data_IF_411227799233
#
_entry.id   IF_411227799233
#
_cell.length_a   1.000
_cell.length_b   1.000
_cell.length_c   1.000
_cell.angle_alpha   90.00
_cell.angle_beta   90.00
_cell.angle_gamma   90.00
#
_symmetry.space_group_name_H-M   'P 1'
#
loop_
_entity.id
_entity.type
_entity.pdbx_description
1 polymer ?
#
# COMPACT_ATOMS: atom_id res chain seq x y z
N UNK A 1 10.27 0.36 -11.65
CA UNK A 1 9.12 -0.73 -11.55
C UNK A 1 8.56 -0.84 -10.59
N UNK A 2 7.28 -0.99 -10.51
CA UNK A 2 5.99 -1.08 -9.82
C UNK A 2 6.36 -2.03 -9.13
N UNK A 3 5.48 -2.22 -7.93
CA UNK A 3 5.60 -3.25 -6.70
C UNK A 3 4.55 -3.36 -6.22
N UNK A 4 3.52 -2.63 -5.93
CA UNK A 4 1.56 -2.49 -5.85
C UNK A 4 1.87 -1.90 -7.07
N UNK A 5 0.40 -2.92 -7.64
CA UNK A 5 -0.88 -2.68 -8.38
C UNK A 5 -1.46 -1.65 -7.71
N UNK A 6 -2.33 -0.18 -7.71
CA UNK A 6 -3.86 -0.18 -6.91
C UNK A 6 -4.29 -0.26 -7.88
N UNK A 7 -5.69 -1.56 -7.42
CA UNK A 7 -6.96 -2.04 -7.17
C UNK A 7 -8.02 -1.38 -7.42
N UNK A 8 -7.20 -0.69 -5.93
CA UNK A 8 -9.40 0.20 -6.03
C UNK A 8 -9.03 0.89 -4.26
N UNK A 9 -9.48 2.16 -4.32
CA UNK A 9 -9.81 2.94 -3.50
C UNK A 9 -10.43 2.91 -2.09
N UNK A 10 -10.39 3.04 -1.15
CA UNK A 10 -10.85 3.01 0.11
C UNK A 10 -12.19 4.28 0.25
N UNK A 11 -12.34 4.94 -0.44
CA UNK A 11 -13.32 6.16 -0.45
C UNK A 11 -14.31 5.38 -1.21
N UNK A 12 -14.45 4.32 -1.88
CA UNK A 12 -15.38 3.65 -2.81
C UNK A 12 -15.86 2.55 -1.59
N UNK A 13 -15.30 2.14 -0.44
CA UNK A 13 -15.03 0.78 0.12
C UNK A 13 -15.32 1.22 1.73
N UNK A 14 -16.39 1.17 2.21
CA UNK A 14 -16.69 1.62 3.61
C UNK A 14 -15.89 0.16 4.57
N UNK A 15 -16.06 -0.75 4.24
CA UNK A 15 -15.85 -1.73 4.88
C UNK A 15 -14.31 -1.40 5.58
N UNK A 16 -13.40 -0.99 4.77
CA UNK A 16 -12.12 -1.34 5.56
C UNK A 16 -11.50 0.12 6.33
N UNK A 17 -12.55 0.70 6.41
CA UNK A 17 -12.22 2.21 7.06
C UNK A 17 -12.81 1.84 8.76
N UNK A 18 -13.05 0.87 9.14
CA UNK A 18 -13.72 0.40 10.43
C UNK A 18 -12.61 -0.87 10.72
N UNK A 19 -12.02 -1.49 10.02
CA UNK A 19 -11.20 -2.17 10.38
C UNK A 19 -10.06 -2.00 9.49
N UNK A 20 -8.91 -1.70 9.43
CA UNK A 20 -7.78 -1.53 8.26
C UNK A 20 -6.93 -3.02 8.68
N UNK A 21 -7.35 -4.06 9.40
CA UNK A 21 -6.66 -5.19 9.45
C UNK A 21 -6.74 -6.55 8.69
N UNK A 22 -8.02 -6.25 8.25
CA UNK A 22 -7.90 -7.88 7.01
C UNK A 22 -7.24 -7.73 6.43
N UNK A 23 -6.54 -6.78 5.63
CA UNK A 23 -5.13 -7.26 4.85
C UNK A 23 -3.89 -6.84 5.70
N UNK A 24 -2.82 -7.50 4.79
CA UNK A 24 -1.48 -6.49 5.69
C UNK A 24 -1.20 -5.64 4.79
N UNK A 25 -0.36 -4.48 5.87
CA UNK A 25 -0.45 -3.50 5.73
C UNK A 25 1.11 -2.96 5.40
N UNK A 26 1.17 -2.44 4.36
CA UNK A 26 1.80 -1.64 3.50
C UNK A 26 2.11 0.08 3.62
N UNK A 27 3.03 0.66 3.78
CA UNK A 27 2.78 1.86 4.39
C UNK A 27 3.95 2.65 3.67
N UNK A 28 2.92 3.59 2.98
CA UNK A 28 4.54 4.44 2.02
C UNK A 28 4.22 5.82 2.31
N UNK A 29 5.65 6.12 1.93
CA UNK A 29 6.32 7.40 2.59
C UNK A 29 5.43 8.39 2.08
N UNK A 30 5.51 10.23 2.88
CA UNK A 30 4.26 11.45 2.58
C UNK A 30 4.73 11.53 1.12
N UNK A 31 5.76 11.32 0.50
CA UNK A 31 5.76 12.29 -0.62
C UNK A 31 5.01 11.11 -1.65
N UNK A 32 4.87 9.70 -1.40
CA UNK A 32 3.94 9.07 -2.63
C UNK A 32 2.49 9.13 -2.32
N UNK A 33 2.14 9.68 -1.26
CA UNK A 33 0.48 9.86 -0.98
C UNK A 33 -0.22 10.85 -1.89
N UNK A 34 0.63 11.40 -2.70
CA UNK A 34 -0.75 12.53 -3.50
C UNK A 34 -0.59 11.56 -4.86
N UNK A 35 0.55 10.84 -5.39
CA UNK A 35 0.34 9.98 -6.38
C UNK A 35 -0.61 8.91 -6.17
N UNK A 36 -0.32 8.11 -5.14
CA UNK A 36 -1.49 7.07 -4.78
C UNK A 36 -2.80 7.26 -4.92
N UNK A 37 -2.85 8.83 -4.23
CA UNK A 37 -4.76 9.93 -4.16
C UNK A 37 -5.04 9.89 -5.48
N UNK A 38 -3.85 9.70 -7.08
CA UNK A 38 -4.04 10.02 -7.92
C UNK A 38 -4.68 8.83 -8.88
N UNK A 39 -4.39 7.48 -8.18
CA UNK A 39 -4.56 6.16 -8.89
C UNK A 39 -3.04 5.60 -9.43
N UNK A 40 -1.76 6.07 -8.84
CA UNK A 40 -0.79 5.70 -9.39
C UNK A 40 -0.24 4.43 -8.78
N UNK A 41 0.52 3.46 -9.71
CA UNK A 41 0.94 2.75 -8.87
C UNK A 41 2.14 2.61 -8.27
N UNK A 42 2.55 2.52 -6.89
CA UNK A 42 3.62 2.79 -6.05
C UNK A 42 4.79 1.41 -6.87
N UNK A 43 5.98 2.17 -6.45
CA UNK A 43 7.30 1.79 -6.90
C UNK A 43 8.08 1.58 -5.40
N UNK A 44 9.21 0.82 -5.64
CA UNK A 44 10.32 0.38 -4.94
C UNK A 44 10.78 1.45 -3.59
N UNK A 45 10.96 2.46 -4.38
CA UNK A 45 11.34 3.73 -3.35
C UNK A 45 9.97 4.56 -2.50
N UNK A 46 8.72 3.93 -3.33
CA UNK A 46 8.22 4.85 -1.80
C UNK A 46 7.47 3.93 -0.86
N UNK A 47 8.48 2.54 -0.55
CA UNK A 47 7.98 1.45 0.37
C UNK A 47 9.87 1.50 1.08
N UNK A 48 10.59 1.87 0.10
CA UNK A 48 11.57 1.88 1.02
C UNK A 48 12.18 2.84 1.88
N UNK A 49 11.46 3.73 1.77
CA UNK A 49 11.69 4.82 2.11
C UNK A 49 12.11 5.06 3.97
N UNK A 50 12.27 5.65 4.40
CA UNK A 50 12.19 6.04 6.07
C UNK A 50 11.27 6.12 7.02
N UNK A 51 10.36 6.64 6.34
CA UNK A 51 8.64 6.36 6.90
C UNK A 51 8.20 5.36 6.56
N UNK A 52 8.36 4.11 5.77
CA UNK A 52 7.45 3.58 4.38
C UNK A 52 8.08 2.01 5.79
N UNK A 53 6.85 0.89 5.72
CA UNK A 53 6.63 0.44 7.01
C UNK A 53 5.98 -1.41 5.58
N UNK A 54 6.79 -1.95 5.46
CA UNK A 54 6.36 -3.29 4.94
C UNK A 54 5.98 -4.45 5.55
N UNK A 55 5.39 -5.10 5.00
CA UNK A 55 4.85 -6.42 6.03
C UNK A 55 5.74 -7.36 5.31
N UNK A 56 6.63 -8.21 5.79
CA UNK A 56 7.69 -9.17 5.64
C UNK A 56 6.93 -10.83 5.23
N UNK A 57 7.63 -11.49 4.29
CA UNK A 57 7.31 -13.00 4.10
C UNK A 57 5.78 -12.84 2.97
N UNK A 58 5.52 -11.60 2.42
CA UNK A 58 4.18 -11.50 1.79
C UNK A 58 4.77 -12.43 0.38
N UNK A 59 4.04 -13.14 -0.02
CA UNK A 59 4.18 -13.94 -1.60
C UNK A 59 3.82 -12.75 -2.76
N UNK A 60 3.73 -12.67 -4.31
CA UNK A 60 3.63 -12.18 -5.01
C UNK A 60 1.97 -12.18 -5.31
N UNK A 61 1.48 -11.44 -5.55
CA UNK A 61 -0.26 -11.17 -6.19
C UNK A 61 -1.45 -11.56 -4.73
N UNK A 62 -0.41 -10.77 -3.41
CA UNK A 62 -1.55 -11.03 -2.34
C UNK A 62 -1.44 -9.59 -2.45
N UNK A 63 -3.19 -9.73 -1.71
CA UNK A 63 -4.01 -8.15 -1.92
C UNK A 63 -3.64 -7.55 -0.06
N UNK A 64 -2.83 -6.12 -0.52
CA UNK A 64 -2.19 -5.59 0.52
C UNK A 64 -2.66 -4.32 0.87
N UNK A 65 -3.00 -3.77 2.46
CA UNK A 65 -3.81 -2.48 2.54
C UNK A 65 -2.99 -1.20 2.14
N UNK A 66 -2.54 -0.15 1.56
CA UNK A 66 -2.12 1.37 1.44
C UNK A 66 -2.07 2.06 2.55
N UNK A 67 -1.29 2.48 3.47
CA UNK A 67 -1.35 3.06 4.20
C UNK A 67 -0.28 4.31 4.23
N UNK A 68 -0.60 5.42 4.75
CA UNK A 68 0.56 6.56 4.83
C UNK A 68 1.15 6.90 5.80
N UNK A 69 2.21 7.37 5.93
CA UNK A 69 2.82 8.04 6.98
C UNK A 69 2.20 9.21 7.45
N UNK A 70 1.87 9.07 9.17
CA UNK A 70 0.81 9.86 9.78
C UNK A 70 -0.68 10.17 8.76
N UNK A 71 -0.92 8.86 8.61
CA UNK A 71 -2.37 9.00 8.72
C UNK A 71 -3.05 7.38 9.11
N UNK A 72 -4.25 7.81 9.98
CA UNK A 72 -4.91 7.02 10.53
C UNK A 72 -5.79 5.76 9.53
N UNK A 73 -5.93 6.71 8.48
CA UNK A 73 -6.91 5.29 7.45
C UNK A 73 -6.18 5.28 6.51
N UNK A 74 -6.27 4.17 5.70
CA UNK A 74 -5.85 3.69 4.69
C UNK A 74 -6.07 4.24 3.59
N UNK A 75 -5.25 4.35 2.57
CA UNK A 75 -5.69 5.28 1.05
C UNK A 75 -6.46 4.39 0.31
N UNK A 76 -5.95 3.51 0.03
CA UNK A 76 -6.19 2.08 -1.50
C UNK A 76 -5.98 1.30 -0.41
N UNK A 77 -6.33 -0.02 -1.92
CA UNK A 77 -5.80 -1.46 -1.66
C UNK A 77 -5.34 -1.40 -3.14
N UNK A 78 -4.02 -2.56 -2.55
CA UNK A 78 -3.21 -2.75 -4.17
C UNK A 78 -2.93 -4.68 -3.40
N UNK A 79 -2.26 -4.70 -5.29
CA UNK A 79 -1.71 -6.09 -5.50
C UNK A 79 -0.38 -6.05 -5.43
N UNK A 80 0.35 -6.54 -4.61
CA UNK A 80 1.94 -7.00 -5.01
C UNK A 80 2.11 -7.61 -5.87
N UNK A 81 2.78 -7.57 -7.04
CA UNK A 81 3.66 -8.08 -8.40
C UNK A 81 4.39 -8.77 -7.99
N UNK A 82 5.22 -8.83 -6.91
CA UNK A 82 6.41 -9.48 -6.86
C UNK A 82 6.73 -9.55 -5.11
N UNK A 83 7.04 -10.73 -4.63
CA UNK A 83 6.98 -11.05 -3.66
C UNK A 83 7.43 -10.04 -2.53
N UNK A 84 7.72 -9.56 -1.21
CA UNK A 84 8.35 -8.48 -0.24
C UNK A 84 10.17 -8.53 -0.38
N UNK A 85 10.37 -10.40 0.15
CA UNK A 85 11.91 -10.83 -0.53
C UNK A 85 12.47 -10.42 -1.64
N UNK A 86 11.92 -10.26 -2.70
CA UNK A 86 12.58 -9.50 -3.74
C UNK A 86 12.29 -8.19 -4.39
N UNK A 87 11.65 -7.02 -3.42
CA UNK A 87 11.68 -5.64 -3.74
C UNK A 87 12.93 -5.31 -3.37
#
# INVERSE_FOLDING_TARGET
>A
MYVISIETFLSKINYFKSDPFICPLMQVDEGAITFVLSGANIMCPGLTSKGAIMTDGLPAETIVTVMAENKQHALAVGKLKMSVDDM
#
